data_IF_446664592411
#
_entry.id   IF_446664592411
#
_cell.length_a   1.000
_cell.length_b   1.000
_cell.length_c   1.000
_cell.angle_alpha   90.00
_cell.angle_beta   90.00
_cell.angle_gamma   90.00
#
_symmetry.space_group_name_H-M   'P 1'
#
loop_
_entity.id
_entity.type
_entity.pdbx_description
1 polymer ?
#
# COMPACT_ATOMS: atom_id res chain seq x y z
N UNK A 1 -57.09 2.52 -75.41
CA UNK A 1 -56.06 1.60 -76.35
C UNK A 1 -55.01 1.83 -75.56
N UNK A 2 -54.78 1.33 -74.33
CA UNK A 2 -52.86 1.46 -73.51
C UNK A 2 -53.32 0.36 -72.53
N UNK A 3 -52.28 -0.61 -73.18
CA UNK A 3 -51.88 -1.56 -71.71
C UNK A 3 -51.14 -1.48 -70.81
N UNK A 4 -50.97 -1.47 -69.45
CA UNK A 4 -50.23 -1.19 -68.47
C UNK A 4 -49.96 -2.45 -68.06
N UNK A 5 -48.55 -3.38 -68.40
CA UNK A 5 -47.98 -4.38 -67.75
C UNK A 5 -47.22 -3.88 -66.30
N UNK A 6 -48.12 -4.60 -65.37
CA UNK A 6 -47.14 -4.72 -64.15
C UNK A 6 -46.56 -5.56 -63.88
N UNK A 7 -44.72 -5.46 -63.70
CA UNK A 7 -44.00 -6.17 -63.48
C UNK A 7 -43.55 -5.99 -61.91
N UNK A 8 -43.72 -6.92 -61.45
CA UNK A 8 -43.45 -7.84 -59.89
C UNK A 8 -42.06 -7.94 -59.92
N UNK A 9 -41.52 -6.75 -59.18
CA UNK A 9 -40.10 -6.84 -58.98
C UNK A 9 -39.56 -7.56 -57.09
N UNK A 10 -39.50 -9.11 -57.35
CA UNK A 10 -39.48 -9.88 -55.64
C UNK A 10 -37.87 -8.59 -55.40
N UNK A 11 -38.04 -8.31 -54.44
CA UNK A 11 -37.10 -7.61 -53.18
C UNK A 11 -36.66 -9.05 -52.82
N UNK A 12 -35.40 -9.59 -52.55
CA UNK A 12 -35.08 -10.45 -51.66
C UNK A 12 -34.15 -9.40 -50.25
N UNK A 13 -34.51 -9.78 -49.57
CA UNK A 13 -34.25 -8.93 -47.92
C UNK A 13 -33.12 -9.60 -48.09
N UNK A 14 -31.83 -9.58 -48.28
CA UNK A 14 -30.43 -10.10 -47.43
C UNK A 14 -30.69 -9.55 -45.71
N UNK A 15 -30.83 -10.02 -45.22
CA UNK A 15 -31.35 -10.24 -43.38
C UNK A 15 -29.74 -10.77 -42.79
N UNK A 16 -28.74 -9.19 -42.42
CA UNK A 16 -27.44 -9.78 -41.91
C UNK A 16 -27.58 -10.03 -40.78
N UNK A 17 -27.26 -10.65 -40.34
CA UNK A 17 -27.21 -11.19 -38.77
C UNK A 17 -25.77 -11.15 -37.88
N UNK A 18 -25.79 -10.50 -37.35
CA UNK A 18 -24.85 -9.48 -36.93
C UNK A 18 -24.25 -10.59 -35.38
N UNK A 19 -24.08 -11.61 -36.22
CA UNK A 19 -23.11 -12.23 -34.57
C UNK A 19 -22.03 -10.97 -33.76
N UNK A 20 -22.77 -10.41 -33.16
CA UNK A 20 -21.90 -10.06 -32.00
C UNK A 20 -21.10 -11.23 -30.82
N UNK A 21 -20.03 -11.37 -31.07
CA UNK A 21 -19.09 -12.70 -30.90
C UNK A 21 -18.72 -11.51 -29.32
N UNK A 22 -19.17 -11.56 -28.07
CA UNK A 22 -18.92 -11.69 -26.95
C UNK A 22 -17.29 -12.00 -26.63
N UNK A 23 -16.34 -11.19 -26.86
CA UNK A 23 -15.11 -11.43 -26.46
C UNK A 23 -15.28 -11.31 -24.67
N UNK A 24 -15.45 -12.55 -24.11
CA UNK A 24 -14.88 -12.52 -22.66
C UNK A 24 -14.19 -12.15 -22.42
N UNK A 25 -13.18 -11.05 -22.07
CA UNK A 25 -12.20 -10.58 -21.62
C UNK A 25 -11.99 -11.83 -19.92
N UNK A 26 -10.97 -12.32 -19.56
CA UNK A 26 -10.97 -13.23 -18.91
C UNK A 26 -10.47 -12.26 -17.37
N UNK A 27 -11.67 -11.72 -16.49
CA UNK A 27 -11.50 -11.42 -15.34
C UNK A 27 -10.55 -11.79 -14.59
N UNK A 28 -9.16 -11.86 -14.60
CA UNK A 28 -8.12 -12.16 -13.80
C UNK A 28 -8.53 -12.26 -12.02
N UNK A 29 -9.56 -13.18 -11.53
CA UNK A 29 -10.08 -13.45 -10.08
C UNK A 29 -8.84 -14.34 -9.89
N UNK A 30 -8.20 -13.44 -8.58
CA UNK A 30 -7.34 -14.34 -7.83
C UNK A 30 -7.51 -15.75 -7.70
N UNK A 31 -6.87 -16.39 -7.80
CA UNK A 31 -7.07 -18.15 -7.67
C UNK A 31 -7.31 -17.88 -5.95
N UNK A 32 -8.19 -19.23 -4.91
CA UNK A 32 -7.93 -19.06 -3.70
C UNK A 32 -6.42 -19.42 -3.32
N UNK A 33 -5.66 -20.30 -3.94
CA UNK A 33 -4.47 -20.59 -4.35
C UNK A 33 -3.19 -18.92 -3.42
N UNK A 34 -3.65 -18.20 -4.55
CA UNK A 34 -2.43 -17.02 -4.47
C UNK A 34 -3.22 -16.43 -3.04
N UNK A 35 -4.52 -15.83 -2.54
CA UNK A 35 -5.00 -15.78 -1.41
C UNK A 35 -4.23 -16.20 -0.54
N UNK A 36 -4.07 -17.29 -0.26
CA UNK A 36 -3.62 -18.37 1.07
C UNK A 36 -2.15 -18.35 0.85
N UNK A 37 -1.58 -17.86 -0.11
CA UNK A 37 -0.08 -17.61 -0.12
C UNK A 37 0.16 -16.46 0.16
N UNK A 38 -0.55 -15.57 -0.16
CA UNK A 38 -0.35 -14.01 0.07
C UNK A 38 -0.59 -13.83 1.74
N UNK A 39 -1.86 -14.79 2.46
CA UNK A 39 -1.67 -14.23 3.98
C UNK A 39 -0.66 -15.17 4.39
N UNK A 40 -0.37 -16.28 4.30
CA UNK A 40 1.03 -16.92 4.85
C UNK A 40 1.96 -16.10 4.97
N UNK A 41 2.68 -15.29 3.54
CA UNK A 41 3.71 -14.37 3.83
C UNK A 41 3.43 -13.01 4.87
N UNK A 42 2.21 -12.69 4.72
CA UNK A 42 1.25 -11.61 5.41
C UNK A 42 1.38 -11.97 7.47
N UNK A 43 1.31 -13.43 7.48
CA UNK A 43 0.91 -13.87 8.38
C UNK A 43 2.58 -13.73 9.09
N UNK A 44 3.66 -14.12 8.37
CA UNK A 44 5.17 -14.69 8.86
C UNK A 44 5.49 -12.85 9.24
N UNK A 45 5.05 -11.97 8.57
CA UNK A 45 5.63 -10.61 8.27
C UNK A 45 4.74 -9.83 9.87
N UNK A 46 3.66 -10.44 10.04
CA UNK A 46 2.96 -9.96 11.24
C UNK A 46 3.27 -10.44 12.78
N UNK A 47 3.78 -11.55 12.51
CA UNK A 47 4.48 -12.28 13.96
C UNK A 47 5.31 -11.73 14.32
N UNK A 48 6.49 -10.81 13.35
CA UNK A 48 7.26 -10.10 13.92
C UNK A 48 6.91 -8.72 14.83
N UNK A 49 7.04 -8.79 15.97
CA UNK A 49 6.41 -8.00 16.81
C UNK A 49 7.24 -6.40 16.86
N UNK A 50 8.76 -6.99 17.23
CA UNK A 50 9.73 -5.91 17.04
C UNK A 50 10.99 -5.87 16.06
N UNK A 51 10.95 -5.18 15.39
CA UNK A 51 12.61 -4.97 14.48
C UNK A 51 12.83 -3.62 14.43
N UNK A 52 14.23 -3.05 13.75
CA UNK A 52 14.96 -2.07 13.89
C UNK A 52 16.24 -2.34 13.04
N UNK A 53 16.30 -1.41 12.15
CA UNK A 53 17.25 -1.25 10.85
C UNK A 53 18.00 0.15 10.27
N UNK A 54 18.54 -0.10 9.49
CA UNK A 54 18.98 1.16 8.41
C UNK A 54 17.75 1.11 7.46
N UNK A 55 17.48 2.09 7.07
CA UNK A 55 16.71 2.39 5.79
C UNK A 55 16.83 3.96 4.88
N UNK A 56 16.71 3.60 3.04
CA UNK A 56 16.56 4.38 2.30
C UNK A 56 15.38 5.03 1.80
N UNK A 57 14.91 5.90 2.24
CA UNK A 57 13.33 6.35 1.36
C UNK A 57 13.97 7.19 0.25
N UNK A 58 12.60 7.23 -0.78
CA UNK A 58 12.64 7.58 -2.42
C UNK A 58 11.77 8.68 -2.02
N UNK A 59 11.00 9.65 -2.03
CA UNK A 59 10.06 10.48 -2.12
C UNK A 59 9.28 10.16 -3.41
N UNK A 60 8.24 10.93 -3.64
CA UNK A 60 7.53 11.22 -5.13
C UNK A 60 8.59 11.98 -5.93
N UNK A 61 9.17 12.44 -5.95
CA UNK A 61 10.49 13.24 -6.59
C UNK A 61 11.61 13.00 -6.96
N UNK A 62 11.85 11.95 -5.75
CA UNK A 62 13.35 10.86 -6.58
C UNK A 62 14.04 11.55 -5.55
N UNK A 63 13.71 12.69 -4.37
CA UNK A 63 14.73 12.96 -3.77
C UNK A 63 14.95 11.53 -2.24
N UNK A 64 16.02 11.19 -2.37
CA UNK A 64 16.66 10.22 -1.39
C UNK A 64 17.12 10.72 -0.25
N UNK A 65 16.91 9.94 0.86
CA UNK A 65 17.04 10.06 2.53
C UNK A 65 17.22 9.13 3.13
N UNK A 66 17.98 8.93 3.94
CA UNK A 66 17.97 7.87 4.70
C UNK A 66 18.45 7.83 6.55
N UNK A 67 18.14 6.90 7.08
CA UNK A 67 18.38 7.01 8.71
C UNK A 67 17.95 5.61 9.30
N UNK A 68 17.62 5.92 10.32
CA UNK A 68 17.05 4.25 11.02
C UNK A 68 15.71 4.25 11.82
N UNK A 69 15.47 3.07 11.58
CA UNK A 69 13.98 2.93 11.71
C UNK A 69 13.90 1.94 13.20
N UNK A 70 12.52 2.37 13.57
CA UNK A 70 12.13 1.23 14.76
C UNK A 70 11.00 1.18 14.82
N UNK A 71 10.42 -0.49 15.01
CA UNK A 71 8.88 -0.72 14.68
C UNK A 71 8.39 -1.81 15.98
N UNK A 72 7.34 -1.49 16.59
CA UNK A 72 6.83 -2.15 17.52
C UNK A 72 5.25 -2.09 17.19
N UNK A 73 5.14 -3.83 16.84
CA UNK A 73 3.38 -3.59 16.63
C UNK A 73 3.00 -4.18 17.94
N UNK A 74 1.11 -3.16 18.09
CA UNK A 74 0.79 -2.64 16.50
C UNK A 74 0.80 -1.28 17.03
N UNK A 75 1.13 -0.70 15.30
CA UNK A 75 0.89 0.51 15.20
C UNK A 75 2.26 1.59 15.34
N UNK A 76 2.90 1.25 15.87
CA UNK A 76 4.23 1.80 16.61
C UNK A 76 5.02 1.75 15.18
N UNK A 77 6.15 3.13 14.72
CA UNK A 77 7.08 3.23 14.07
C UNK A 77 7.22 4.13 14.36
N UNK A 78 8.88 4.12 13.90
CA UNK A 78 9.60 5.78 14.30
C UNK A 78 11.18 5.41 13.25
N UNK A 79 11.11 6.80 12.65
CA UNK A 79 11.87 7.02 11.77
C UNK A 79 12.94 7.93 12.22
N UNK A 80 14.34 8.02 12.01
CA UNK A 80 14.96 9.09 12.33
C UNK A 80 15.65 9.15 11.06
N UNK A 81 15.65 10.62 10.37
CA UNK A 81 16.41 10.79 9.32
C UNK A 81 17.83 11.34 9.75
N UNK A 82 18.83 10.76 8.71
CA UNK A 82 20.28 11.42 8.94
C UNK A 82 20.71 12.19 7.89
N UNK A 83 20.96 13.63 8.39
CA UNK A 83 21.31 15.19 7.97
C UNK A 83 20.25 15.77 7.03
N UNK A 84 19.00 15.19 7.78
CA UNK A 84 17.54 16.14 7.86
C UNK A 84 16.97 16.04 8.59
N UNK A 85 16.49 17.66 9.32
CA UNK A 85 15.68 17.71 10.68
C UNK A 85 14.39 17.24 10.61
N UNK A 86 14.11 15.87 10.35
CA UNK A 86 12.77 14.99 9.91
C UNK A 86 13.16 14.14 10.89
N UNK A 87 11.33 13.83 11.28
CA UNK A 87 11.22 12.88 12.34
C UNK A 87 9.98 12.46 12.33
N UNK A 88 9.39 10.67 11.99
CA UNK A 88 8.31 10.28 12.22
C UNK A 88 8.14 9.43 12.87
N UNK A 89 6.71 9.48 13.78
CA UNK A 89 6.75 8.50 14.48
C UNK A 89 5.03 8.30 14.37
N UNK A 90 4.70 6.61 14.54
CA UNK A 90 3.94 6.37 15.18
C UNK A 90 3.37 5.59 16.31
N UNK A 91 2.44 6.61 17.29
CA UNK A 91 2.28 5.82 18.54
C UNK A 91 1.12 5.13 18.47
N UNK A 92 0.90 4.22 17.58
CA UNK A 92 -0.16 3.35 16.97
C UNK A 92 -1.88 4.10 17.05
N UNK A 93 -1.86 5.45 17.09
CA UNK A 93 -3.05 6.01 16.78
C UNK A 93 -2.98 6.96 15.82
N UNK A 94 -1.74 7.69 15.92
CA UNK A 94 -1.67 9.08 15.15
C UNK A 94 0.03 8.55 14.78
N UNK A 95 0.24 9.29 13.18
CA UNK A 95 1.69 9.53 12.87
C UNK A 95 1.71 10.87 13.29
N UNK A 96 2.72 11.14 13.52
CA UNK A 96 3.61 12.35 13.56
C UNK A 96 4.38 12.78 12.81
N UNK A 97 4.23 13.52 11.84
CA UNK A 97 5.88 14.13 11.02
C UNK A 97 6.66 15.94 11.45
N UNK A 98 7.58 15.21 11.83
CA UNK A 98 8.14 16.69 12.80
C UNK A 98 9.46 16.91 12.19
N UNK A 99 9.23 18.52 11.52
CA UNK A 99 10.34 18.99 11.28
C UNK A 99 10.96 19.86 12.26
N UNK A 100 11.80 19.34 12.77
CA UNK A 100 12.75 19.45 14.14
C UNK A 100 13.73 20.66 13.43
N UNK A 101 14.12 21.55 12.41
CA UNK A 101 14.35 22.68 12.28
C UNK A 101 13.31 23.56 12.54
N UNK A 102 12.13 23.87 12.02
CA UNK A 102 11.02 24.40 12.10
C UNK A 102 10.08 24.13 13.59
N UNK A 103 10.41 23.41 13.87
CA UNK A 103 9.59 23.18 15.50
C UNK A 103 8.41 22.90 15.09
N UNK A 104 7.97 22.08 13.84
CA UNK A 104 6.53 21.81 13.62
C UNK A 104 6.30 20.60 13.30
N UNK A 105 4.79 20.37 13.77
CA UNK A 105 4.18 19.17 13.73
C UNK A 105 3.03 18.77 12.84
N UNK A 106 3.12 17.91 11.57
CA UNK A 106 1.77 17.86 11.75
C UNK A 106 1.30 16.16 12.11
N UNK A 107 -0.14 15.87 11.66
CA UNK A 107 -0.64 14.96 12.40
C UNK A 107 -1.74 14.36 11.44
N UNK A 108 -1.63 13.19 10.98
CA UNK A 108 -2.74 12.62 10.56
C UNK A 108 -3.13 11.18 11.34
N UNK A 109 -4.32 10.47 11.49
CA UNK A 109 -5.01 9.03 11.99
C UNK A 109 -4.21 8.01 11.33
N UNK A 110 -3.64 7.15 12.07
CA UNK A 110 -2.64 6.01 11.25
C UNK A 110 -4.24 5.09 10.87
N UNK A 111 -4.77 4.86 10.86
CA UNK A 111 -6.10 4.18 10.39
C UNK A 111 -6.64 4.82 9.42
N UNK A 112 -6.25 6.35 8.64
CA UNK A 112 -6.73 6.81 7.83
C UNK A 112 -5.59 6.88 6.48
N UNK A 113 -4.15 6.09 6.83
CA UNK A 113 -3.24 6.20 6.30
C UNK A 113 -3.05 4.05 5.79
N UNK A 114 -2.26 4.22 4.82
CA UNK A 114 -1.69 3.05 4.30
C UNK A 114 -0.67 2.30 5.24
N UNK A 115 -0.44 2.89 6.10
CA UNK A 115 0.76 2.76 7.23
C UNK A 115 -0.04 1.90 8.43
N UNK A 116 -1.39 1.52 8.38
CA UNK A 116 -2.23 0.25 8.83
C UNK A 116 -1.76 -0.57 8.67
N UNK A 117 -1.63 -0.69 6.85
CA UNK A 117 -1.51 -2.42 6.99
C UNK A 117 -0.37 -2.75 6.84
N UNK A 118 1.30 -2.01 6.93
CA UNK A 118 2.24 -2.11 7.16
C UNK A 118 2.11 -2.51 8.87
N UNK A 119 1.34 -2.01 9.75
CA UNK A 119 2.18 -1.96 10.98
C UNK A 119 0.65 -2.35 11.64
N UNK A 120 -0.59 -3.12 11.35
CA UNK A 120 -1.62 -3.82 12.21
C UNK A 120 -0.68 -5.27 12.85
N UNK A 121 -1.33 -5.54 13.70
CA UNK A 121 -1.36 -6.99 14.50
C UNK A 121 -1.04 -8.16 13.76
N UNK A 122 -2.26 -7.71 12.51
CA UNK A 122 -2.98 -9.09 11.56
C UNK A 122 -2.82 -8.86 10.37
N UNK A 123 -2.54 -9.03 9.51
CA UNK A 123 -2.86 -8.40 7.87
C UNK A 123 -3.66 -9.38 6.95
N UNK A 124 -5.07 -9.11 7.22
CA UNK A 124 -6.33 -10.17 6.96
C UNK A 124 -6.26 -9.25 5.30
N UNK A 125 -6.38 -10.54 4.25
CA UNK A 125 -6.57 -10.44 3.18
C UNK A 125 -7.52 -11.23 2.76
N UNK A 126 -8.68 -12.09 3.15
CA UNK A 126 -9.56 -12.12 3.07
C UNK A 126 -10.87 -11.33 2.86
N UNK A 127 -10.80 -10.03 3.01
CA UNK A 127 -11.30 -8.89 2.75
C UNK A 127 -11.50 -8.08 1.65
N UNK A 128 -10.98 -8.89 0.82
CA UNK A 128 -11.00 -8.03 -0.69
C UNK A 128 -9.55 -6.95 -0.57
N UNK A 129 -8.71 -7.08 0.86
CA UNK A 129 -7.54 -6.25 0.79
C UNK A 129 -6.13 -6.84 -0.10
N UNK A 130 -6.22 -7.72 -0.59
CA UNK A 130 -5.12 -8.40 -1.74
C UNK A 130 -5.86 -8.03 -3.29
N UNK A 131 -5.10 -7.29 -3.62
CA UNK A 131 -5.12 -6.00 -4.95
C UNK A 131 -3.96 -7.03 -5.85
N UNK A 132 -3.08 -7.45 -5.62
CA UNK A 132 -1.87 -8.59 -6.29
C UNK A 132 -0.99 -9.37 -5.63
N UNK A 133 -0.42 -10.38 -5.98
CA UNK A 133 0.55 -11.03 -5.62
C UNK A 133 1.13 -11.55 -6.77
N UNK A 134 2.30 -10.81 -6.91
CA UNK A 134 3.37 -11.04 -7.70
C UNK A 134 4.74 -11.55 -7.76
N UNK A 135 5.16 -12.49 -8.15
CA UNK A 135 6.43 -13.49 -8.20
C UNK A 135 7.36 -13.25 -9.25
N UNK A 136 9.10 -12.78 -8.79
CA UNK A 136 9.76 -12.36 -9.78
C UNK A 136 10.82 -13.13 -8.56
N UNK A 137 11.62 -13.29 -9.74
CA UNK A 137 13.57 -14.17 -9.19
C UNK A 137 13.79 -13.74 -8.17
N UNK A 138 13.73 -14.36 -6.46
CA UNK A 138 13.95 -13.92 -5.25
C UNK A 138 13.02 -12.97 -4.34
N UNK A 139 12.27 -12.76 -4.86
CA UNK A 139 11.14 -11.85 -4.57
C UNK A 139 9.77 -12.07 -4.85
N UNK A 140 9.05 -11.78 -3.85
CA UNK A 140 7.48 -12.07 -3.98
C UNK A 140 7.44 -10.36 -3.53
N UNK A 141 6.02 -9.80 -4.69
CA UNK A 141 5.48 -8.44 -4.05
C UNK A 141 4.00 -8.79 -3.36
N UNK A 142 3.49 -8.08 -2.46
CA UNK A 142 1.85 -8.35 -2.35
C UNK A 142 1.56 -6.88 -2.48
N UNK A 143 0.48 -6.43 -3.11
CA UNK A 143 -0.29 -5.14 -3.56
C UNK A 143 -1.34 -5.12 -2.89
N UNK A 144 -1.58 -4.37 -1.86
CA UNK A 144 -2.65 -3.85 -0.79
C UNK A 144 -3.74 -2.94 -0.84
N UNK A 145 -4.80 -2.81 -0.47
CA UNK A 145 -5.28 -1.82 -0.21
C UNK A 145 -6.59 -1.86 0.94
N UNK A 146 -6.60 -1.06 2.06
CA UNK A 146 -7.48 -0.43 2.51
C UNK A 146 -8.85 -0.23 2.10
N UNK A 147 -10.31 -0.14 1.19
CA UNK A 147 -11.16 0.15 1.32
C UNK A 147 -11.83 1.12 2.22
N UNK A 148 -11.27 1.57 3.15
CA UNK A 148 -11.63 2.43 4.09
C UNK A 148 -10.61 3.83 3.99
N UNK A 149 -9.35 3.27 3.27
CA UNK A 149 -8.87 4.17 3.21
C UNK A 149 -8.23 4.97 1.43
N UNK A 150 -9.91 4.72 1.57
CA UNK A 150 -9.92 5.28 -0.38
C UNK A 150 -9.11 4.55 -1.05
N UNK A 151 -8.03 5.44 -2.06
CA UNK A 151 -7.28 4.53 -3.15
C UNK A 151 -5.78 4.44 -3.05
N UNK A 152 -5.71 4.77 -1.30
CA UNK A 152 -4.15 4.78 -1.10
C UNK A 152 -3.82 3.12 -0.90
N UNK A 153 -2.64 2.86 -1.37
CA UNK A 153 -2.15 1.41 -1.30
C UNK A 153 -0.65 1.09 -0.34
N UNK A 154 -0.55 0.14 -0.43
CA UNK A 154 0.38 -0.71 -0.08
C UNK A 154 1.41 -1.55 -0.78
N UNK A 155 2.41 -1.31 -1.64
CA UNK A 155 3.21 -2.53 -2.17
C UNK A 155 4.55 -2.94 -1.22
N UNK A 156 4.57 -3.97 -1.10
CA UNK A 156 5.59 -4.80 0.09
C UNK A 156 5.87 -5.92 -0.78
N UNK A 157 7.13 -5.67 -0.72
CA UNK A 157 8.57 -6.99 -1.85
C UNK A 157 9.24 -7.30 -0.51
N UNK A 158 8.72 -8.92 -0.18
CA UNK A 158 9.43 -9.97 0.15
C UNK A 158 10.67 -10.67 -0.54
N UNK A 159 11.47 -11.47 0.48
CA UNK A 159 12.26 -12.47 -0.18
C UNK A 159 11.51 -13.31 -0.91
N UNK A 160 11.27 -13.97 -1.34
CA UNK A 160 11.15 -15.52 -1.98
C UNK A 160 10.96 -16.82 -0.64
N UNK A 161 12.44 -16.66 -0.35
CA UNK A 161 12.67 -18.07 0.31
C UNK A 161 12.15 -17.79 2.06
N UNK A 162 12.67 -16.48 2.71
CA UNK A 162 12.34 -16.06 3.74
C UNK A 162 11.56 -15.25 4.38
N UNK A 163 10.66 -15.10 3.17
CA UNK A 163 9.64 -13.68 3.83
C UNK A 163 10.38 -12.61 4.84
N UNK A 164 11.38 -12.20 4.61
CA UNK A 164 11.69 -11.05 5.20
C UNK A 164 11.53 -10.29 4.13
N UNK A 165 10.74 -9.02 4.89
CA UNK A 165 10.65 -7.68 4.00
C UNK A 165 12.03 -6.90 3.86
N UNK A 166 11.73 -6.46 2.72
CA UNK A 166 13.10 -6.03 1.84
C UNK A 166 12.81 -4.44 1.38
N UNK A 167 11.20 -4.35 1.00
CA UNK A 167 10.90 -2.63 0.85
C UNK A 167 9.29 -2.65 0.84
N UNK A 168 9.02 -1.57 0.87
CA UNK A 168 7.41 -1.36 0.69
C UNK A 168 7.59 0.15 0.24
N UNK A 169 6.28 0.33 -0.64
CA UNK A 169 5.99 1.65 -1.16
C UNK A 169 4.76 1.86 -0.99
N UNK A 170 4.21 3.26 -0.59
CA UNK A 170 3.15 3.88 0.02
C UNK A 170 2.72 4.48 -1.16
N UNK A 171 1.64 4.29 -2.14
CA UNK A 171 0.80 5.25 -2.33
C UNK A 171 -0.77 5.55 -2.35
N UNK A 172 -0.61 7.18 -2.15
CA UNK A 172 -1.42 7.97 -1.31
C UNK A 172 -2.55 8.22 -2.26
N UNK A 173 -3.37 8.96 -1.82
CA UNK A 173 -4.77 8.99 -3.02
C UNK A 173 -4.39 10.31 -3.87
N UNK A 174 -3.36 10.59 -3.85
CA UNK A 174 -2.87 11.58 -5.46
C UNK A 174 -1.80 10.66 -6.21
N UNK A 175 -1.86 9.81 -6.05
CA UNK A 175 -1.19 8.78 -6.78
C UNK A 175 0.34 8.91 -6.32
N UNK A 176 0.67 9.39 -5.38
CA UNK A 176 2.47 9.82 -5.45
C UNK A 176 2.76 8.68 -4.36
N UNK A 177 3.84 8.29 -4.99
CA UNK A 177 4.81 6.75 -4.63
C UNK A 177 6.16 7.52 -3.72
N UNK A 178 5.84 7.07 -2.12
CA UNK A 178 7.08 6.83 -1.39
C UNK A 178 7.62 5.47 -1.18
N UNK A 179 8.97 5.78 -1.75
CA UNK A 179 9.36 3.93 -1.11
C UNK A 179 10.51 4.08 -0.09
N UNK A 180 10.61 2.83 0.59
CA UNK A 180 11.55 2.63 1.65
C UNK A 180 11.96 1.20 1.85
N UNK A 181 13.30 0.71 1.11
CA UNK A 181 13.80 0.12 1.29
C UNK A 181 14.63 -0.11 2.50
N UNK A 182 14.90 -1.27 3.16
CA UNK A 182 14.98 -1.44 4.51
C UNK A 182 16.55 -2.62 4.52
N UNK A 183 17.48 -2.16 5.24
CA UNK A 183 19.05 -3.09 5.93
C UNK A 183 19.12 -3.10 7.01
N UNK A 184 20.18 -4.07 7.29
CA UNK A 184 20.84 -4.30 8.41
C UNK A 184 19.67 -4.68 9.48
N UNK A 185 18.35 -5.59 9.31
CA UNK A 185 17.42 -5.47 10.07
C UNK A 185 17.36 -6.55 11.14
N UNK A 186 17.09 -6.00 12.33
CA UNK A 186 17.45 -7.13 13.73
C UNK A 186 15.98 -7.19 14.12
N UNK A 187 15.43 -8.38 14.85
CA UNK A 187 14.08 -8.68 15.02
C UNK A 187 14.22 -8.88 16.36
N UNK A 188 13.02 -8.99 17.43
CA UNK A 188 13.08 -9.33 18.78
C UNK A 188 13.89 -8.23 19.39
N UNK A 189 14.17 -6.99 19.08
CA UNK A 189 14.35 -6.09 20.07
C UNK A 189 13.90 -5.49 20.98
N UNK A 190 13.89 -4.88 21.87
CA UNK A 190 14.08 -4.04 23.55
C UNK A 190 14.03 -2.94 23.03
N UNK A 191 12.56 -2.11 23.09
CA UNK A 191 13.14 -0.73 23.03
C UNK A 191 12.74 -0.34 24.40
N UNK A 192 13.35 1.76 24.86
CA UNK A 192 12.92 1.66 25.80
C UNK A 192 11.80 2.62 25.79
N UNK A 193 11.00 3.05 27.18
CA UNK A 193 10.18 3.16 27.81
C UNK A 193 9.85 4.91 26.52
N UNK A 194 9.10 5.65 26.00
CA UNK A 194 8.19 6.36 25.02
C UNK A 194 9.23 6.48 23.95
N UNK A 195 9.77 5.30 23.34
CA UNK A 195 10.96 5.69 21.90
C UNK A 195 9.70 5.97 20.86
N UNK A 196 7.48 5.72 20.88
CA UNK A 196 7.14 5.86 19.92
C UNK A 196 6.10 6.79 20.89
N UNK A 197 6.56 8.04 21.56
CA UNK A 197 5.95 8.91 22.73
C UNK A 197 5.71 10.29 21.18
N UNK A 198 4.53 10.34 20.90
CA UNK A 198 4.79 11.92 20.05
C UNK A 198 4.33 12.81 21.72
N UNK A 199 4.63 14.00 20.99
CA UNK A 199 4.75 14.67 21.85
C UNK A 199 3.59 16.45 21.99
N UNK A 200 1.89 15.32 22.52
CA UNK A 200 1.15 16.10 21.65
C UNK A 200 1.04 17.68 22.46
N UNK A 201 1.34 17.87 23.63
CA UNK A 201 1.29 19.11 24.07
C UNK A 201 1.13 20.44 23.45
N UNK A 202 2.62 20.63 22.67
CA UNK A 202 2.74 20.88 21.62
C UNK A 202 1.76 21.72 20.57
N UNK A 203 0.86 20.73 20.29
CA UNK A 203 -0.37 20.72 19.10
C UNK A 203 -1.58 22.18 19.99
N UNK A 204 -1.62 21.83 20.88
CA UNK A 204 -3.08 22.00 22.08
C UNK A 204 -2.87 23.62 21.66
N UNK A 205 -1.72 24.35 22.18
CA UNK A 205 -1.65 25.75 23.02
C UNK A 205 -1.45 26.75 21.09
N UNK A 206 -1.45 26.38 19.89
CA UNK A 206 -1.59 26.95 18.96
C UNK A 206 -1.78 26.95 17.96
N UNK A 207 -3.47 26.50 18.17
CA UNK A 207 -4.71 26.90 17.93
C UNK A 207 -5.79 27.33 18.82
N UNK A 208 -5.30 27.95 19.83
CA UNK A 208 -6.04 28.82 21.06
C UNK A 208 -5.10 30.72 20.36
N UNK A 209 -4.77 30.83 19.53
CA UNK A 209 -4.08 32.58 19.25
C UNK A 209 -4.85 32.92 17.77
#
# INVERSE_FOLDING_TARGET
MNLYFFSRRRALGLSCIFVFLLLAFPVLSQSAGQVARAQKIANHFAAIKTMTGDFVQFSPQGKMTEGTFYLERPGKIRFIYKGVPLQIISDGEFVGVNNRALNTWSFHQLFQTPMKLLLGDEINLSSGNLLALRDDPGATTLILRDKNIGNGQIKMIFDSKSYALRQWTIVDQQNLETTVQIMNVRMGVKFVDGMFTIPRRNVASRNRN
#
